data_IF_105814044748
#
_entry.id   IF_105814044748
#
_cell.length_a   1.000
_cell.length_b   1.000
_cell.length_c   1.000
_cell.angle_alpha   90.00
_cell.angle_beta   90.00
_cell.angle_gamma   90.00
#
_symmetry.space_group_name_H-M   'P 1'
#
loop_
_entity.id
_entity.type
_entity.pdbx_description
1 polymer ?
#
# COMPACT_ATOMS: atom_id res chain seq x y z
N UNK A 1 -39.98 -49.59 8.57
CA UNK A 1 -40.20 -49.90 9.13
C UNK A 1 -42.10 -50.27 9.67
N UNK A 2 -42.88 -49.72 8.85
CA UNK A 2 -44.75 -50.22 9.56
C UNK A 2 -44.35 -50.88 7.93
N UNK A 3 -43.90 -50.55 6.83
CA UNK A 3 -44.32 -51.14 5.45
C UNK A 3 -43.52 -52.68 5.66
N UNK A 4 -42.30 -52.77 6.54
CA UNK A 4 -41.64 -53.99 6.63
C UNK A 4 -42.10 -54.96 7.84
N UNK A 5 -43.10 -54.14 8.27
CA UNK A 5 -43.47 -54.93 9.75
C UNK A 5 -45.02 -55.48 9.25
N UNK A 6 -45.23 -54.88 8.19
CA UNK A 6 -46.82 -55.90 7.26
C UNK A 6 -45.95 -56.72 6.48
N UNK A 7 -45.07 -57.03 5.21
CA UNK A 7 -44.83 -57.68 4.36
C UNK A 7 -43.84 -58.24 4.16
N UNK A 8 -42.88 -57.97 5.54
CA UNK A 8 -41.62 -58.85 5.65
C UNK A 8 -39.90 -57.78 4.82
N UNK A 9 -39.08 -58.03 5.96
CA UNK A 9 -38.06 -57.03 5.11
C UNK A 9 -37.68 -57.13 3.95
N UNK A 10 -37.62 -58.56 3.75
CA UNK A 10 -37.12 -58.56 1.36
C UNK A 10 -38.34 -57.89 0.55
N UNK A 11 -40.09 -58.26 0.88
CA UNK A 11 -40.66 -57.55 -0.12
C UNK A 11 -40.96 -55.99 0.03
N UNK A 12 -40.62 -55.78 1.33
CA UNK A 12 -40.88 -54.46 1.56
C UNK A 12 -39.27 -53.37 0.76
N UNK A 13 -38.24 -54.10 0.83
CA UNK A 13 -37.27 -53.89 0.38
C UNK A 13 -36.90 -54.00 -1.15
N UNK A 14 -37.82 -55.23 -1.74
CA UNK A 14 -38.28 -54.56 -3.09
C UNK A 14 -38.83 -53.89 -4.09
N UNK A 15 -39.80 -53.54 -3.28
CA UNK A 15 -41.11 -52.25 -3.64
C UNK A 15 -40.59 -51.12 -3.33
N UNK A 16 -39.84 -50.52 -2.27
CA UNK A 16 -39.10 -49.55 -2.00
C UNK A 16 -37.69 -49.09 -3.49
N UNK A 17 -37.43 -49.86 -4.23
CA UNK A 17 -36.57 -50.65 -5.10
C UNK A 17 -37.23 -50.60 -6.62
N UNK A 18 -38.56 -50.17 -6.55
CA UNK A 18 -39.20 -50.44 -7.39
C UNK A 18 -39.07 -51.92 -8.71
N UNK A 19 -38.68 -52.93 -7.72
CA UNK A 19 -38.29 -54.39 -8.30
C UNK A 19 -39.32 -55.07 -8.32
N UNK A 20 -41.12 -55.05 -7.60
CA UNK A 20 -41.61 -55.53 -7.45
C UNK A 20 -43.41 -54.53 -7.12
N UNK A 21 -44.46 -54.97 -7.63
CA UNK A 21 -45.42 -54.33 -7.74
C UNK A 21 -46.67 -54.57 -6.91
N UNK A 22 -47.35 -53.75 -6.17
CA UNK A 22 -48.72 -54.37 -5.60
C UNK A 22 -49.31 -55.42 -6.27
N UNK A 23 -49.70 -55.77 -7.16
CA UNK A 23 -50.20 -56.71 -8.10
C UNK A 23 -49.31 -58.03 -7.94
N UNK A 24 -50.32 -59.47 -7.90
CA UNK A 24 -50.04 -60.65 -7.10
C UNK A 24 -48.86 -60.94 -5.84
N UNK A 25 -49.00 -60.00 -5.16
CA UNK A 25 -48.38 -59.76 -3.44
C UNK A 25 -48.42 -61.29 -2.47
N UNK A 26 -50.09 -62.12 -3.22
CA UNK A 26 -50.48 -63.59 -2.27
C UNK A 26 -49.30 -63.97 -2.38
N UNK A 27 -48.73 -64.18 -3.85
CA UNK A 27 -48.19 -65.46 -4.45
C UNK A 27 -46.50 -65.42 -4.22
N UNK A 28 -46.25 -64.80 -3.56
CA UNK A 28 -45.09 -63.97 -3.58
C UNK A 28 -44.76 -64.52 -2.49
N UNK A 29 -43.45 -65.07 -2.66
CA UNK A 29 -42.95 -66.09 -1.93
C UNK A 29 -41.86 -65.48 -0.71
N UNK A 30 -41.20 -64.53 -0.96
CA UNK A 30 -40.76 -63.42 0.38
C UNK A 30 -42.18 -62.91 1.24
N UNK A 31 -43.43 -63.02 0.85
CA UNK A 31 -44.30 -62.31 1.74
C UNK A 31 -44.72 -62.59 3.04
N UNK A 32 -44.11 -61.71 3.99
CA UNK A 32 -43.66 -62.32 5.48
C UNK A 32 -44.34 -61.26 6.26
N UNK A 33 -44.57 -61.26 7.58
CA UNK A 33 -45.08 -59.87 8.57
C UNK A 33 -46.15 -60.79 9.17
N UNK A 34 -46.94 -59.47 9.14
CA UNK A 34 -48.22 -59.43 9.59
C UNK A 34 -49.59 -60.08 8.49
N UNK A 35 -48.95 -59.74 6.84
CA UNK A 35 -49.85 -59.76 6.20
C UNK A 35 -49.71 -61.31 5.70
N UNK A 36 -48.56 -61.85 6.16
CA UNK A 36 -48.55 -63.80 6.12
C UNK A 36 -49.27 -63.93 6.57
N UNK A 37 -48.88 -63.59 8.74
CA UNK A 37 -49.73 -64.32 9.29
C UNK A 37 -51.30 -64.10 9.17
N UNK A 38 -51.82 -63.36 8.64
CA UNK A 38 -53.06 -63.27 8.21
C UNK A 38 -53.42 -63.82 7.38
N UNK A 39 -52.95 -64.00 5.86
CA UNK A 39 -53.10 -64.93 4.95
C UNK A 39 -53.33 -66.25 5.48
N UNK A 40 -52.50 -67.02 6.42
CA UNK A 40 -52.48 -68.21 6.98
C UNK A 40 -53.54 -68.73 7.77
N UNK A 41 -53.72 -67.22 8.46
CA UNK A 41 -55.18 -67.90 9.23
C UNK A 41 -56.19 -67.51 8.09
N UNK A 42 -56.54 -67.42 7.33
CA UNK A 42 -57.58 -67.32 6.46
C UNK A 42 -57.46 -68.54 5.64
N UNK A 43 -56.42 -69.26 5.62
CA UNK A 43 -56.16 -70.43 4.39
C UNK A 43 -56.03 -71.52 5.45
N UNK A 44 -56.29 -71.38 6.79
CA UNK A 44 -55.76 -72.75 7.66
C UNK A 44 -57.66 -72.39 8.17
N UNK A 45 -58.60 -70.91 8.03
CA UNK A 45 -59.71 -71.18 8.28
C UNK A 45 -60.57 -71.87 6.67
N UNK A 46 -60.09 -71.37 5.58
CA UNK A 46 -60.52 -72.12 4.84
C UNK A 46 -60.93 -73.56 4.86
N UNK A 47 -59.37 -74.61 4.94
CA UNK A 47 -58.99 -75.83 5.42
C UNK A 47 -59.91 -76.41 6.53
N UNK A 48 -60.17 -75.79 7.45
CA UNK A 48 -61.05 -76.48 8.11
C UNK A 48 -62.59 -76.19 8.18
N UNK A 49 -62.88 -75.36 7.26
CA UNK A 49 -64.52 -75.03 6.28
C UNK A 49 -64.52 -76.55 5.67
N UNK A 50 -63.53 -76.68 4.52
CA UNK A 50 -63.67 -77.79 3.62
C UNK A 50 -63.27 -79.21 4.14
N UNK A 51 -62.56 -78.84 5.32
CA UNK A 51 -62.66 -80.54 6.12
C UNK A 51 -64.31 -80.77 6.72
N UNK A 52 -64.41 -79.92 7.36
CA UNK A 52 -66.06 -80.09 7.78
C UNK A 52 -67.55 -79.86 7.06
N UNK A 53 -66.93 -79.61 5.40
CA UNK A 53 -68.06 -79.77 4.15
C UNK A 53 -67.65 -81.63 4.02
N UNK A 54 -66.61 -81.94 4.22
CA UNK A 54 -66.69 -83.49 3.80
C UNK A 54 -66.91 -84.19 4.41
N UNK A 55 -67.09 -84.19 5.71
CA UNK A 55 -67.43 -84.59 6.83
C UNK A 55 -69.32 -84.83 6.32
N UNK A 56 -69.68 -83.79 6.50
CA UNK A 56 -71.05 -83.33 6.41
C UNK A 56 -71.41 -84.02 5.17
N UNK A 57 -70.71 -83.96 3.90
CA UNK A 57 -70.92 -84.54 2.56
C UNK A 57 -71.03 -86.12 2.42
N UNK A 58 -69.86 -86.41 3.05
CA UNK A 58 -70.07 -88.29 4.09
C UNK A 58 -70.90 -88.27 4.61
N UNK A 59 -71.44 -87.50 5.79
CA UNK A 59 -72.63 -87.91 6.36
C UNK A 59 -73.73 -88.12 5.74
N UNK A 60 -74.26 -87.07 4.55
CA UNK A 60 -75.28 -87.11 3.85
C UNK A 60 -75.24 -88.33 2.83
N UNK A 61 -74.22 -88.82 2.80
CA UNK A 61 -73.65 -89.76 1.70
C UNK A 61 -74.44 -91.04 2.52
N UNK A 62 -74.36 -91.73 3.53
CA UNK A 62 -74.68 -92.47 4.48
C UNK A 62 -75.90 -92.10 4.41
N UNK A 63 -76.49 -91.32 4.82
CA UNK A 63 -78.18 -90.49 5.69
C UNK A 63 -79.07 -91.00 4.18
N UNK A 64 -78.56 -91.24 3.25
CA UNK A 64 -79.06 -91.15 1.54
C UNK A 64 -78.97 -93.08 1.60
N UNK A 65 -77.69 -93.70 1.57
CA UNK A 65 -77.54 -95.12 1.45
C UNK A 65 -78.85 -95.43 2.58
N UNK A 66 -78.89 -95.09 3.55
CA UNK A 66 -80.14 -95.63 4.48
C UNK A 66 -81.45 -95.61 5.02
N UNK A 67 -81.48 -93.91 4.08
CA UNK A 67 -82.95 -93.91 3.68
C UNK A 67 -83.40 -94.52 2.48
N UNK A 68 -82.76 -95.36 1.76
CA UNK A 68 -83.16 -95.97 0.80
C UNK A 68 -83.23 -97.32 1.35
N UNK A 69 -82.60 -97.92 2.10
CA UNK A 69 -82.85 -99.01 2.70
C UNK A 69 -83.85 -99.24 3.83
N UNK A 70 -84.59 -97.76 4.05
CA UNK A 70 -85.64 -97.88 4.92
C UNK A 70 -85.52 -97.34 6.72
N UNK A 71 -83.84 -97.13 6.58
CA UNK A 71 -83.55 -97.64 8.25
C UNK A 71 -83.08 -96.08 8.89
N UNK A 72 -83.62 -94.56 7.99
CA UNK A 72 -83.71 -93.36 8.25
C UNK A 72 -85.15 -92.91 7.98
N UNK A 73 -85.16 -92.05 8.38
CA UNK A 73 -86.27 -91.54 8.24
C UNK A 73 -86.26 -89.62 7.71
N UNK A 74 -87.16 -89.20 7.08
CA UNK A 74 -87.47 -88.04 5.61
C UNK A 74 -86.74 -87.03 6.79
N UNK A 75 -87.29 -86.49 8.14
CA UNK A 75 -86.50 -85.84 9.00
C UNK A 75 -85.23 -85.50 9.07
N UNK A 76 -84.46 -86.59 9.58
CA UNK A 76 -82.76 -87.11 9.66
C UNK A 76 -82.73 -86.57 8.48
N UNK A 77 -82.84 -87.53 7.41
CA UNK A 77 -82.38 -87.03 5.59
C UNK A 77 -82.11 -85.35 5.56
N UNK A 78 -83.12 -85.38 5.49
CA UNK A 78 -83.58 -83.52 5.61
C UNK A 78 -82.86 -82.54 6.25
N UNK A 79 -82.50 -82.79 7.83
CA UNK A 79 -81.42 -82.07 8.65
C UNK A 79 -79.67 -82.17 7.96
N UNK A 80 -79.61 -83.63 7.33
CA UNK A 80 -78.07 -83.52 7.22
C UNK A 80 -77.60 -82.73 5.44
N UNK A 81 -78.83 -83.13 4.99
CA UNK A 81 -79.04 -82.30 3.59
C UNK A 81 -78.99 -80.93 3.79
N UNK A 82 -79.56 -80.06 4.98
CA UNK A 82 -79.25 -78.80 5.67
C UNK A 82 -77.77 -78.69 5.92
N UNK A 83 -77.53 -79.19 6.82
CA UNK A 83 -76.22 -79.37 7.24
C UNK A 83 -75.27 -79.16 6.08
N UNK A 84 -74.75 -80.18 5.46
CA UNK A 84 -74.01 -80.46 4.22
C UNK A 84 -73.88 -78.83 3.68
N UNK A 85 -75.11 -78.34 2.93
CA UNK A 85 -75.62 -77.18 2.48
C UNK A 85 -75.23 -76.09 3.16
N UNK A 86 -75.03 -75.98 4.37
CA UNK A 86 -74.38 -75.17 5.95
C UNK A 86 -73.16 -75.28 5.64
N UNK A 87 -72.37 -76.24 5.85
CA UNK A 87 -71.09 -76.31 5.93
C UNK A 87 -70.60 -75.65 4.10
N UNK A 88 -71.57 -76.32 2.95
CA UNK A 88 -71.04 -75.79 1.81
C UNK A 88 -70.91 -73.70 1.43
N UNK A 89 -71.93 -73.50 2.08
CA UNK A 89 -71.88 -72.12 2.00
C UNK A 89 -70.88 -71.09 2.92
N UNK A 90 -70.34 -71.88 4.39
CA UNK A 90 -69.41 -71.50 5.13
C UNK A 90 -68.21 -71.39 4.43
N UNK A 91 -67.83 -72.88 3.70
CA UNK A 91 -66.72 -72.98 2.61
C UNK A 91 -66.44 -71.71 1.72
N UNK A 92 -67.76 -71.51 0.50
CA UNK A 92 -68.38 -70.52 -0.01
C UNK A 92 -67.73 -69.31 0.42
N UNK A 93 -67.99 -68.60 1.67
CA UNK A 93 -67.92 -67.56 2.52
C UNK A 93 -66.31 -67.24 2.72
N UNK A 94 -65.77 -68.26 3.36
CA UNK A 94 -64.21 -68.66 4.03
C UNK A 94 -63.51 -68.41 2.67
N UNK A 95 -63.73 -69.15 1.85
CA UNK A 95 -63.09 -69.19 -0.20
C UNK A 95 -63.29 -67.24 -0.13
N UNK A 96 -64.68 -66.89 -0.19
CA UNK A 96 -64.29 -65.51 -0.77
C UNK A 96 -63.66 -64.10 0.10
N UNK A 97 -63.53 -64.79 1.58
CA UNK A 97 -62.62 -63.71 2.35
C UNK A 97 -61.37 -63.54 1.95
N UNK A 98 -60.97 -65.17 2.14
CA UNK A 98 -59.76 -65.03 1.80
C UNK A 98 -59.27 -64.60 0.05
N UNK A 99 -59.86 -64.38 -1.05
CA UNK A 99 -60.14 -63.78 -1.94
C UNK A 99 -60.12 -62.63 -1.70
N UNK A 100 -60.69 -62.29 -1.28
CA UNK A 100 -61.15 -60.61 -0.80
C UNK A 100 -59.55 -59.91 -0.56
N UNK A 101 -59.42 -61.12 0.77
CA UNK A 101 -57.73 -60.15 1.26
C UNK A 101 -56.41 -60.32 0.35
N UNK A 102 -56.38 -61.57 -0.55
CA UNK A 102 -55.80 -61.35 -1.87
C UNK A 102 -55.63 -59.91 -2.47
N UNK A 103 -56.73 -60.34 -2.89
CA UNK A 103 -57.13 -58.96 -4.19
C UNK A 103 -57.61 -57.90 -3.79
N UNK A 104 -57.93 -57.40 -2.71
CA UNK A 104 -58.11 -55.55 -1.97
C UNK A 104 -57.08 -55.52 -1.04
N UNK A 105 -57.54 -56.24 0.28
CA UNK A 105 -57.03 -55.81 1.51
C UNK A 105 -55.52 -55.67 2.00
N UNK A 106 -54.71 -56.83 1.33
CA UNK A 106 -53.25 -56.64 0.92
C UNK A 106 -52.50 -55.79 0.25
N UNK A 107 -52.96 -55.72 -0.77
CA UNK A 107 -52.38 -54.34 -2.23
C UNK A 107 -52.81 -53.22 -1.59
N UNK A 108 -54.21 -52.94 -1.39
CA UNK A 108 -54.40 -51.21 -0.55
C UNK A 108 -53.38 -51.20 0.99
N UNK A 109 -53.39 -52.08 2.20
CA UNK A 109 -52.69 -52.11 2.83
C UNK A 109 -50.95 -51.99 2.89
N UNK A 110 -50.74 -52.20 1.70
CA UNK A 110 -48.82 -52.42 1.07
C UNK A 110 -49.40 -50.85 0.38
N UNK A 111 -49.71 -50.32 -0.24
CA UNK A 111 -49.70 -48.94 -1.09
C UNK A 111 -49.86 -47.74 -0.09
N UNK A 112 -50.81 -48.14 1.11
CA UNK A 112 -51.18 -47.02 2.16
C UNK A 112 -49.95 -46.85 2.97
N UNK A 113 -49.50 -47.67 3.12
CA UNK A 113 -47.99 -47.94 4.38
C UNK A 113 -46.75 -47.45 3.28
N UNK A 114 -46.50 -48.01 1.91
CA UNK A 114 -45.68 -47.20 1.09
C UNK A 114 -45.61 -45.85 0.55
N UNK A 115 -46.87 -45.38 0.50
CA UNK A 115 -47.53 -43.65 0.45
C UNK A 115 -46.97 -43.13 1.48
N UNK A 116 -46.48 -43.67 2.83
CA UNK A 116 -46.61 -43.25 4.24
C UNK A 116 -45.27 -42.76 3.98
N UNK A 117 -44.34 -44.14 3.92
CA UNK A 117 -42.94 -44.08 3.74
C UNK A 117 -42.55 -43.16 2.88
N UNK A 118 -42.98 -43.18 1.57
CA UNK A 118 -42.59 -41.93 0.66
C UNK A 118 -42.77 -40.92 1.44
N UNK A 119 -43.87 -40.30 1.67
CA UNK A 119 -43.89 -39.31 2.36
C UNK A 119 -43.18 -38.30 3.45
N UNK A 120 -43.19 -39.73 4.36
CA UNK A 120 -41.99 -39.44 5.47
C UNK A 120 -40.64 -38.85 5.32
N UNK A 121 -40.04 -39.91 4.18
CA UNK A 121 -38.82 -39.18 3.35
C UNK A 121 -38.45 -38.34 2.47
N UNK A 122 -39.93 -38.15 1.96
CA UNK A 122 -39.92 -36.28 1.29
C UNK A 122 -39.60 -35.19 2.18
N UNK A 123 -40.60 -35.33 3.42
CA UNK A 123 -40.42 -35.04 4.29
C UNK A 123 -38.82 -34.62 5.82
N UNK A 124 -38.32 -35.80 5.52
CA UNK A 124 -36.69 -35.99 6.12
C UNK A 124 -35.89 -35.04 5.16
N UNK A 125 -36.06 -35.19 3.86
CA UNK A 125 -35.53 -34.42 2.84
C UNK A 125 -35.70 -33.08 2.93
N UNK A 126 -36.95 -32.26 3.07
CA UNK A 126 -37.01 -30.93 3.39
C UNK A 126 -36.68 -30.69 4.68
N UNK A 127 -36.93 -31.17 5.57
CA UNK A 127 -36.19 -31.12 7.03
C UNK A 127 -34.68 -30.68 7.06
N UNK A 128 -34.26 -31.50 6.10
CA UNK A 128 -32.82 -31.37 6.26
C UNK A 128 -32.42 -30.12 5.43
N UNK A 129 -33.03 -30.14 4.05
CA UNK A 129 -32.73 -28.61 3.44
C UNK A 129 -32.82 -27.27 4.10
N UNK A 130 -34.15 -27.50 4.98
CA UNK A 130 -34.73 -26.27 5.63
C UNK A 130 -33.18 -26.16 7.09
N UNK A 131 -32.88 -26.77 7.88
CA UNK A 131 -31.80 -27.44 8.73
C UNK A 131 -30.84 -26.37 8.19
N UNK A 132 -29.94 -27.07 6.27
CA UNK A 132 -29.21 -26.50 6.04
C UNK A 132 -29.15 -24.81 5.71
N UNK A 133 -30.48 -24.69 5.35
CA UNK A 133 -30.43 -23.68 4.82
C UNK A 133 -30.44 -22.76 6.33
N UNK A 134 -30.73 -22.99 7.23
CA UNK A 134 -31.18 -21.95 7.96
C UNK A 134 -29.71 -21.87 9.14
N UNK A 135 -28.59 -22.80 8.85
CA UNK A 135 -27.48 -23.74 9.45
C UNK A 135 -26.78 -22.11 8.35
N UNK A 136 -26.78 -22.26 7.02
CA UNK A 136 -25.77 -21.19 6.31
C UNK A 136 -26.52 -19.68 6.56
N UNK A 137 -27.14 -19.56 6.78
CA UNK A 137 -27.98 -18.28 7.58
C UNK A 137 -27.39 -17.36 8.77
N UNK A 138 -27.72 -18.52 10.14
CA UNK A 138 -27.03 -18.19 11.14
C UNK A 138 -25.96 -18.05 10.49
N UNK A 139 -24.67 -18.72 9.70
CA UNK A 139 -23.31 -18.47 9.82
C UNK A 139 -22.86 -17.26 9.08
N UNK A 140 -23.98 -16.94 8.38
CA UNK A 140 -23.78 -15.78 7.43
C UNK A 140 -24.01 -14.35 8.24
N UNK A 141 -25.17 -14.49 9.08
CA UNK A 141 -25.46 -13.28 9.96
C UNK A 141 -24.32 -13.51 11.50
N UNK A 142 -23.86 -14.68 11.79
CA UNK A 142 -22.52 -14.49 12.67
C UNK A 142 -21.75 -13.75 12.00
N UNK A 143 -21.12 -13.84 10.76
CA UNK A 143 -19.84 -13.26 10.49
C UNK A 143 -20.26 -11.81 9.80
N UNK A 144 -21.43 -11.60 9.26
CA UNK A 144 -21.97 -10.16 9.45
C UNK A 144 -22.10 -9.43 10.86
N UNK A 145 -22.56 -9.86 11.47
CA UNK A 145 -22.18 -9.42 12.50
C UNK A 145 -20.68 -9.10 13.58
N UNK A 146 -19.77 -10.09 13.15
CA UNK A 146 -18.69 -10.26 13.80
C UNK A 146 -17.26 -9.23 13.07
N UNK A 147 -17.89 -8.86 11.70
CA UNK A 147 -17.36 -7.80 10.91
C UNK A 147 -17.53 -6.35 11.24
N UNK A 148 -19.17 -6.39 11.64
CA UNK A 148 -19.44 -5.10 12.32
C UNK A 148 -19.05 -4.63 13.65
N UNK A 149 -18.51 -6.02 14.73
CA UNK A 149 -17.93 -5.39 15.62
C UNK A 149 -16.50 -5.33 15.39
N UNK A 150 -15.78 -5.80 14.87
CA UNK A 150 -14.48 -5.80 14.72
C UNK A 150 -14.00 -3.64 13.51
N UNK A 151 -14.97 -3.49 13.27
CA UNK A 151 -15.04 -2.31 13.00
C UNK A 151 -15.58 -1.47 13.59
N UNK A 152 -16.64 -1.48 14.82
CA UNK A 152 -17.10 -0.56 15.50
C UNK A 152 -15.78 -0.61 17.42
N UNK A 153 -15.02 -1.88 17.20
CA UNK A 153 -13.62 -1.77 17.91
C UNK A 153 -12.79 -1.15 17.69
N UNK A 154 -12.62 -0.68 16.55
CA UNK A 154 -11.54 -0.13 15.34
C UNK A 154 -11.97 0.85 15.62
N UNK A 155 -13.07 1.50 15.31
CA UNK A 155 -13.65 3.26 16.09
C UNK A 155 -13.40 3.26 17.14
N UNK A 156 -13.65 2.21 18.18
CA UNK A 156 -13.73 2.83 19.56
C UNK A 156 -11.76 3.25 19.97
N UNK A 157 -10.95 2.33 19.30
CA UNK A 157 -9.80 2.61 19.36
C UNK A 157 -9.68 3.63 19.16
N UNK A 158 -9.25 4.11 17.79
CA UNK A 158 -9.32 5.58 17.21
C UNK A 158 -9.78 6.33 17.87
N UNK A 159 -11.01 6.21 18.47
CA UNK A 159 -11.60 6.99 19.50
C UNK A 159 -11.02 7.22 20.65
N UNK A 160 -10.43 6.49 21.20
CA UNK A 160 -9.62 6.67 22.64
C UNK A 160 -8.20 7.45 22.40
N UNK A 161 -7.29 6.57 20.95
CA UNK A 161 -6.06 7.45 20.81
C UNK A 161 -6.44 9.32 20.29
N UNK A 162 -7.61 9.56 19.98
CA UNK A 162 -8.29 10.77 19.79
C UNK A 162 -8.42 11.74 20.77
N UNK A 163 -9.17 11.23 21.92
CA UNK A 163 -9.03 11.59 23.12
C UNK A 163 -7.47 11.34 23.90
N UNK A 164 -6.86 10.80 24.01
CA UNK A 164 -5.25 10.97 24.53
C UNK A 164 -4.61 11.98 23.94
N UNK A 165 -4.62 12.38 22.56
CA UNK A 165 -4.35 13.00 21.50
C UNK A 165 -5.18 14.90 22.49
N UNK A 166 -5.64 14.79 22.78
CA UNK A 166 -6.33 16.12 23.03
C UNK A 166 -5.66 16.37 24.11
N UNK A 167 -4.50 15.87 25.02
CA UNK A 167 -3.75 16.34 25.64
C UNK A 167 -2.59 15.84 25.33
N UNK A 168 -1.93 17.50 24.70
CA UNK A 168 -0.44 17.77 23.82
C UNK A 168 0.29 17.89 25.31
N UNK A 169 1.26 17.01 25.70
CA UNK A 169 2.33 16.51 26.13
C UNK A 169 3.69 17.49 25.53
N UNK A 170 4.45 18.52 26.50
CA UNK A 170 5.83 18.77 26.17
C UNK A 170 6.57 17.21 25.95
N UNK A 171 7.28 17.03 24.73
CA UNK A 171 8.24 16.09 24.45
C UNK A 171 9.68 15.90 25.17
N UNK A 172 10.22 17.36 25.54
CA UNK A 172 11.28 17.66 26.22
C UNK A 172 11.06 18.84 27.38
N UNK A 173 11.78 19.10 28.29
CA UNK A 173 12.04 19.98 28.81
C UNK A 173 12.58 20.88 28.29
N UNK A 174 12.30 22.39 28.28
CA UNK A 174 12.28 23.57 27.53
C UNK A 174 12.01 24.96 27.48
N UNK A 175 12.34 25.72 26.85
CA UNK A 175 11.66 27.48 26.65
C UNK A 175 10.84 27.55 26.17
N UNK A 176 9.62 27.39 26.13
CA UNK A 176 7.78 27.57 25.62
C UNK A 176 7.91 28.86 24.85
N UNK A 177 7.64 28.56 23.11
CA UNK A 177 7.86 29.75 22.10
C UNK A 177 6.09 29.70 21.78
N UNK A 178 5.55 30.53 21.98
CA UNK A 178 4.16 30.37 20.65
C UNK A 178 4.44 30.63 19.14
N UNK A 179 3.99 29.73 18.65
CA UNK A 179 3.73 29.54 16.79
C UNK A 179 3.98 30.90 16.40
N UNK A 180 2.76 32.01 16.85
CA UNK A 180 2.56 33.16 16.54
C UNK A 180 3.40 34.19 16.92
N UNK A 181 4.41 34.15 17.26
CA UNK A 181 5.53 34.38 17.57
C UNK A 181 6.77 34.56 16.84
N UNK A 182 7.12 33.35 16.24
CA UNK A 182 7.97 32.86 16.05
C UNK A 182 7.70 33.16 14.53
N UNK A 183 6.80 33.33 13.46
CA UNK A 183 6.82 33.17 12.06
C UNK A 183 5.96 34.43 11.48
N UNK A 184 6.56 35.94 11.03
CA UNK A 184 6.35 37.15 10.84
C UNK A 184 4.48 36.88 9.92
N UNK A 185 4.54 35.87 9.15
CA UNK A 185 3.93 35.80 7.99
C UNK A 185 2.06 35.14 8.67
N UNK A 186 2.93 34.56 10.25
CA UNK A 186 1.60 34.05 11.54
C UNK A 186 0.93 34.89 12.09
N UNK A 187 1.89 36.03 11.91
CA UNK A 187 0.78 37.39 13.11
C UNK A 187 -0.42 37.50 13.10
N UNK A 188 -1.10 36.98 11.85
CA UNK A 188 -2.17 37.61 11.27
C UNK A 188 -3.25 36.37 11.82
N UNK A 189 -2.82 35.00 12.64
CA UNK A 189 -3.04 33.95 12.91
C UNK A 189 -3.70 34.67 14.72
N UNK A 190 -4.90 34.50 15.21
CA UNK A 190 -5.07 34.54 16.46
C UNK A 190 -4.37 34.06 17.48
N UNK A 191 -3.78 34.34 18.36
CA UNK A 191 -2.86 33.76 19.32
C UNK A 191 -3.46 32.45 20.25
N UNK A 192 -2.74 31.14 20.24
CA UNK A 192 -3.54 30.30 21.14
C UNK A 192 -4.38 30.69 22.67
N UNK A 193 -5.18 30.40 22.71
CA UNK A 193 -6.27 30.77 23.92
C UNK A 193 -7.40 30.34 24.70
N UNK A 194 -7.55 29.87 25.14
CA UNK A 194 -8.53 29.54 25.93
C UNK A 194 -10.10 29.51 24.72
N UNK A 195 -10.40 28.87 24.00
CA UNK A 195 -11.72 28.63 23.77
C UNK A 195 -11.54 29.17 22.09
N UNK A 196 -10.45 29.04 21.68
CA UNK A 196 -9.35 29.48 20.25
C UNK A 196 -9.74 27.29 19.61
N UNK A 197 -10.23 27.31 18.48
CA UNK A 197 -10.09 26.33 17.57
C UNK A 197 -9.05 26.09 17.26
N UNK A 198 -8.48 24.62 17.25
CA UNK A 198 -6.95 24.21 16.86
C UNK A 198 -7.32 23.17 15.58
N UNK A 199 -6.43 23.02 14.31
CA UNK A 199 -6.69 21.71 13.57
C UNK A 199 -5.33 21.26 14.00
N UNK A 200 -5.73 19.50 13.02
CA UNK A 200 -4.55 18.49 13.42
C UNK A 200 -3.51 19.23 12.92
N UNK A 201 -1.98 18.90 12.87
CA UNK A 201 -0.79 19.31 12.22
C UNK A 201 -0.49 20.98 12.34
N UNK A 202 -1.64 21.78 13.44
CA UNK A 202 -1.57 23.24 13.35
C UNK A 202 -0.50 23.12 14.60
N UNK A 203 0.94 23.91 13.81
CA UNK A 203 2.05 24.42 14.77
C UNK A 203 1.86 25.02 16.14
N UNK A 204 1.38 24.54 17.25
CA UNK A 204 1.13 25.67 18.09
C UNK A 204 1.77 26.18 19.58
N UNK A 205 3.09 25.55 19.03
CA UNK A 205 4.27 25.65 20.73
C UNK A 205 5.55 25.08 20.09
N UNK A 206 6.45 26.02 19.73
CA UNK A 206 7.79 25.34 19.52
C UNK A 206 8.61 25.65 20.54
N UNK A 207 9.52 24.67 21.05
CA UNK A 207 10.56 24.21 22.26
C UNK A 207 11.88 24.55 21.07
N UNK A 208 12.04 25.96 21.25
CA UNK A 208 14.20 25.89 20.79
C UNK A 208 14.93 24.84 21.89
N UNK A 209 15.67 24.22 21.13
CA UNK A 209 16.46 23.76 22.03
C UNK A 209 17.43 25.25 21.93
N UNK A 210 18.24 25.15 22.95
CA UNK A 210 19.63 26.37 23.52
C UNK A 210 20.72 25.89 23.74
N UNK A 211 20.81 24.33 23.67
CA UNK A 211 22.41 23.85 24.13
C UNK A 211 23.06 24.06 23.01
N UNK A 212 22.61 24.02 21.85
CA UNK A 212 23.09 23.76 20.67
C UNK A 212 22.41 25.18 19.69
N UNK A 213 23.60 26.09 19.06
CA UNK A 213 23.59 27.50 18.23
C UNK A 213 24.32 27.76 17.49
N UNK A 214 24.09 27.73 16.29
CA UNK A 214 24.60 28.15 15.03
C UNK A 214 24.48 29.54 14.22
N UNK A 215 25.33 30.29 14.15
CA UNK A 215 25.02 31.60 13.29
C UNK A 215 24.62 31.27 11.83
N UNK A 216 23.76 31.39 11.45
CA UNK A 216 23.07 31.40 9.86
C UNK A 216 23.52 32.59 9.06
N UNK A 217 24.93 32.21 8.21
CA UNK A 217 25.49 34.02 7.63
C UNK A 217 25.38 33.40 5.82
N UNK A 218 24.57 34.23 5.24
CA UNK A 218 24.41 34.34 3.87
C UNK A 218 25.82 34.46 3.30
N UNK A 219 26.90 33.92 2.29
CA UNK A 219 28.04 34.22 1.61
C UNK A 219 27.24 34.28 0.43
N UNK A 220 28.07 35.28 -0.43
CA UNK A 220 28.29 35.59 -1.58
C UNK A 220 28.86 34.70 -2.67
N UNK A 221 28.09 34.61 -3.89
CA UNK A 221 28.80 33.47 -4.86
C UNK A 221 30.21 33.19 -5.41
N UNK A 222 31.17 34.73 -5.30
CA UNK A 222 32.25 34.97 -5.31
C UNK A 222 32.97 33.97 -4.15
N UNK A 223 32.78 33.99 -2.85
CA UNK A 223 33.13 33.87 -1.50
C UNK A 223 33.53 32.24 -1.43
N UNK A 224 31.86 31.82 -1.51
CA UNK A 224 31.36 30.87 -0.90
C UNK A 224 32.97 29.75 -1.65
N UNK A 225 33.40 29.32 -2.61
CA UNK A 225 34.73 28.91 -3.14
C UNK A 225 35.51 28.46 -2.66
N UNK A 226 36.04 29.88 -1.39
CA UNK A 226 36.86 30.06 -0.30
C UNK A 226 37.09 29.12 1.31
N UNK A 227 35.20 29.13 1.20
CA UNK A 227 34.96 28.71 2.44
C UNK A 227 35.04 27.14 2.34
N UNK A 228 35.14 26.36 3.33
CA UNK A 228 35.23 24.67 3.79
C UNK A 228 34.42 24.76 4.18
N UNK A 229 33.69 22.96 4.65
CA UNK A 229 33.59 22.48 6.02
C UNK A 229 34.67 22.28 7.09
N UNK A 230 34.57 22.65 8.55
CA UNK A 230 35.48 22.33 8.85
C UNK A 230 36.35 23.68 9.28
N UNK A 231 36.17 24.94 8.99
CA UNK A 231 36.59 26.07 9.02
C UNK A 231 36.53 26.90 10.29
N UNK A 232 37.84 26.97 11.22
CA UNK A 232 37.50 28.31 12.29
C UNK A 232 36.63 29.12 11.66
N UNK A 233 35.91 30.22 12.51
CA UNK A 233 35.34 31.22 12.52
C UNK A 233 35.04 31.80 13.72
N UNK A 234 35.37 33.13 14.13
CA UNK A 234 34.94 34.01 14.94
C UNK A 234 33.72 34.85 14.65
N UNK A 235 32.52 34.34 15.48
CA UNK A 235 31.17 34.57 15.50
C UNK A 235 30.48 36.21 16.99
N UNK A 236 30.54 36.98 16.26
CA UNK A 236 30.32 37.90 17.50
C UNK A 236 28.58 38.60 17.08
N UNK A 237 28.17 39.11 18.05
CA UNK A 237 26.44 39.15 18.42
C UNK A 237 26.79 40.48 18.83
N UNK A 238 25.66 41.53 17.66
CA UNK A 238 25.69 42.75 17.48
C UNK A 238 24.69 43.20 18.88
N UNK A 239 23.83 42.38 19.72
CA UNK A 239 23.50 42.35 21.52
C UNK A 239 24.41 42.28 21.98
N UNK A 240 25.92 42.33 22.00
CA UNK A 240 26.76 41.81 22.64
C UNK A 240 28.19 42.60 22.39
N UNK A 241 27.69 43.89 22.81
CA UNK A 241 29.52 44.04 22.45
C UNK A 241 31.21 43.95 23.09
N UNK A 242 31.94 43.90 22.27
CA UNK A 242 32.88 43.29 22.37
C UNK A 242 33.19 41.88 23.16
N UNK A 243 32.52 40.89 22.76
CA UNK A 243 32.83 39.31 22.80
C UNK A 243 32.59 38.94 21.39
N UNK A 244 33.71 38.06 21.10
CA UNK A 244 33.65 37.23 20.11
C UNK A 244 33.49 35.54 20.54
N UNK A 245 33.20 34.71 20.02
CA UNK A 245 32.62 33.54 20.35
C UNK A 245 33.43 32.54 18.78
N UNK A 246 34.00 31.27 19.30
CA UNK A 246 34.63 30.60 18.80
C UNK A 246 33.96 29.31 17.78
N UNK A 247 33.55 29.43 16.65
CA UNK A 247 33.04 28.52 16.21
C UNK A 247 33.38 27.63 14.77
N UNK A 248 32.69 26.98 14.13
CA UNK A 248 33.28 26.24 13.31
C UNK A 248 32.16 26.13 11.98
N UNK A 249 32.43 26.11 11.30
CA UNK A 249 31.70 25.85 9.61
C UNK A 249 31.27 24.52 9.71
N UNK A 250 29.72 24.22 9.81
CA UNK A 250 29.21 22.57 10.06
C UNK A 250 28.71 22.38 8.79
N UNK A 251 27.85 23.27 8.28
CA UNK A 251 26.94 23.38 7.16
C UNK A 251 27.22 24.49 5.89
N UNK A 252 27.16 24.07 4.76
CA UNK A 252 27.23 25.02 3.53
C UNK A 252 25.87 24.56 2.57
N UNK A 253 24.99 25.46 2.64
CA UNK A 253 23.86 25.04 1.78
C UNK A 253 24.96 24.66 -0.01
N UNK A 254 24.54 23.38 -0.77
CA UNK A 254 24.74 23.19 -1.75
C UNK A 254 23.67 24.32 -3.13
N UNK A 255 22.51 24.56 -2.84
CA UNK A 255 21.59 25.81 -3.12
C UNK A 255 21.86 26.84 -2.59
N UNK A 256 22.07 27.80 -3.86
CA UNK A 256 21.54 29.42 -3.56
C UNK A 256 19.78 29.69 -2.70
N UNK A 257 19.84 30.42 -1.87
CA UNK A 257 18.51 30.95 -0.95
C UNK A 257 18.47 31.91 -1.78
N UNK A 258 16.98 31.68 -2.34
CA UNK A 258 16.02 32.00 -2.97
C UNK A 258 15.31 33.29 -2.13
N UNK A 259 15.21 33.18 -0.52
CA UNK A 259 15.06 34.21 0.86
C UNK A 259 15.11 35.70 -0.01
N UNK A 260 16.16 35.79 -0.61
CA UNK A 260 16.54 37.40 -1.02
C UNK A 260 16.38 37.54 -2.38
N UNK A 261 15.87 36.60 -3.56
CA UNK A 261 15.81 36.47 -4.57
C UNK A 261 14.78 37.54 -5.27
N UNK A 262 13.90 38.06 -4.55
CA UNK A 262 12.26 39.04 -4.35
C UNK A 262 13.11 40.25 -4.27
N UNK A 263 13.76 41.26 -3.46
CA UNK A 263 14.67 41.82 -3.34
C UNK A 263 16.05 42.36 -4.39
N UNK A 264 16.67 41.42 -4.80
CA UNK A 264 17.76 41.52 -5.78
C UNK A 264 18.08 40.36 -6.35
N UNK A 265 17.28 39.91 -7.62
CA UNK A 265 17.55 38.60 -8.15
C UNK A 265 18.79 38.43 -8.92
N UNK A 266 19.72 39.40 -9.17
CA UNK A 266 21.29 39.43 -9.52
C UNK A 266 22.01 38.50 -8.22
N UNK A 267 21.67 39.09 -6.98
CA UNK A 267 22.78 38.40 -5.92
C UNK A 267 22.45 36.96 -5.41
N UNK A 268 23.61 35.99 -5.70
CA UNK A 268 23.51 34.44 -5.48
C UNK A 268 24.42 34.20 -3.99
N UNK A 269 23.48 34.24 -2.74
CA UNK A 269 23.97 34.03 -1.70
C UNK A 269 23.92 32.45 -1.16
N UNK A 270 24.73 31.82 -0.37
CA UNK A 270 24.57 30.35 0.00
C UNK A 270 24.35 30.53 1.24
N UNK A 271 23.24 29.65 1.65
CA UNK A 271 23.59 30.04 3.52
C UNK A 271 24.25 28.76 4.04
N UNK A 272 25.30 29.64 4.93
CA UNK A 272 26.18 28.91 5.72
C UNK A 272 25.72 28.77 7.51
N UNK A 273 25.85 27.46 7.93
CA UNK A 273 25.48 27.66 9.34
C UNK A 273 26.99 27.45 9.93
N UNK A 274 27.38 28.52 11.09
CA UNK A 274 28.64 28.38 11.75
C UNK A 274 28.09 27.90 13.02
N UNK A 275 28.12 26.53 13.79
CA UNK A 275 27.97 26.05 15.06
C UNK A 275 29.01 26.80 15.96
N UNK A 276 28.71 27.44 17.12
CA UNK A 276 29.48 27.97 17.80
C UNK A 276 29.81 26.42 18.97
N UNK A 277 31.03 26.62 19.27
CA UNK A 277 31.67 25.56 19.73
C UNK A 277 31.42 25.55 21.26
N UNK A 278 31.13 26.77 22.46
CA UNK A 278 30.77 26.69 23.58
C UNK A 278 29.56 27.80 23.19
N UNK A 279 28.21 27.53 24.04
CA UNK A 279 27.45 28.33 23.98
C UNK A 279 26.90 28.98 25.03
N UNK A 280 27.75 30.16 25.56
CA UNK A 280 27.96 31.41 26.29
C UNK A 280 26.08 32.20 26.97
N UNK A 281 25.51 32.10 28.48
CA UNK A 281 24.69 32.14 28.85
C UNK A 281 24.71 33.48 28.21
N UNK A 282 22.96 34.11 27.57
CA UNK A 282 22.63 35.32 27.26
C UNK A 282 22.49 35.12 25.96
N UNK A 283 22.95 34.24 24.87
CA UNK A 283 22.54 33.98 23.61
C UNK A 283 21.02 33.46 23.95
N UNK A 284 20.26 34.17 22.19
CA UNK A 284 19.14 33.80 22.15
C UNK A 284 18.84 33.69 20.83
N UNK A 285 18.02 32.91 20.39
CA UNK A 285 17.98 32.45 19.01
C UNK A 285 17.11 33.62 18.33
N UNK A 286 17.06 34.03 16.95
CA UNK A 286 17.21 35.29 16.20
C UNK A 286 17.66 37.13 16.89
N UNK A 287 18.76 36.62 17.35
CA UNK A 287 19.85 37.71 17.18
C UNK A 287 20.47 37.79 16.07
N UNK A 288 20.93 39.30 15.54
CA UNK A 288 21.76 39.31 14.73
C UNK A 288 22.76 39.37 14.89
N UNK A 289 23.90 38.51 14.12
CA UNK A 289 25.24 38.06 14.31
C UNK A 289 26.54 37.88 13.18
N UNK A 290 27.38 38.89 13.46
CA UNK A 290 28.54 38.63 12.15
C UNK A 290 29.40 37.59 12.53
N UNK A 291 29.80 36.58 11.42
CA UNK A 291 30.92 35.87 11.52
C UNK A 291 32.46 35.99 10.89
N UNK A 292 33.13 35.98 10.94
CA UNK A 292 34.24 36.30 10.36
C UNK A 292 34.93 34.57 10.25
N UNK A 293 34.96 33.88 9.17
CA UNK A 293 35.79 33.07 8.87
C UNK A 293 37.04 33.09 8.31
N UNK A 294 37.86 32.17 8.99
CA UNK A 294 39.36 31.94 8.83
C UNK A 294 39.45 31.00 7.47
N UNK A 295 39.42 31.58 6.50
CA UNK A 295 39.96 31.23 4.94
C UNK A 295 41.42 30.53 4.72
N UNK A 296 42.33 31.04 5.10
CA UNK A 296 44.04 30.76 5.08
C UNK A 296 44.53 31.01 6.10
N UNK A 297 45.21 30.66 6.45
CA UNK A 297 46.55 30.59 7.79
C UNK A 297 48.07 30.54 6.94
N UNK A 298 48.48 31.82 6.68
CA UNK A 298 50.09 31.85 6.14
C UNK A 298 50.77 32.23 7.35
N UNK A 299 51.93 31.20 7.87
CA UNK A 299 52.82 31.70 8.90
C UNK A 299 54.35 31.70 8.10
N UNK A 300 54.84 32.38 8.80
CA UNK A 300 56.78 32.69 8.67
C UNK A 300 56.33 33.37 6.60
N UNK A 301 55.29 34.06 6.35
CA UNK A 301 55.17 35.01 4.91
C UNK A 301 56.07 36.37 5.23
N UNK A 302 56.87 36.71 3.43
CA UNK A 302 56.72 38.05 3.58
C UNK A 302 55.54 39.04 3.42
N UNK A 303 55.43 39.95 3.76
CA UNK A 303 54.41 40.90 3.85
C UNK A 303 54.88 42.14 3.47
N UNK A 304 53.93 42.67 2.89
CA UNK A 304 54.40 44.41 1.88
C UNK A 304 52.73 44.45 1.96
N UNK A 305 52.54 46.04 2.47
CA UNK A 305 51.12 46.85 2.26
C UNK A 305 51.09 46.86 0.63
N UNK A 306 49.88 46.74 0.72
CA UNK A 306 49.15 46.60 -0.64
C UNK A 306 49.72 47.76 -1.77
N UNK A 307 49.90 49.00 -0.79
CA UNK A 307 50.30 50.53 -1.36
C UNK A 307 51.40 49.84 -2.34
N UNK A 308 52.16 49.79 -1.45
CA UNK A 308 53.80 49.58 -1.76
C UNK A 308 54.61 48.40 -3.30
N UNK A 309 53.17 47.40 -3.61
CA UNK A 309 52.82 46.81 -4.81
C UNK A 309 52.64 47.74 -6.16
N UNK A 310 52.88 47.61 -7.50
CA UNK A 310 52.37 48.23 -8.28
C UNK A 310 52.42 47.37 -9.55
N UNK A 311 51.83 47.84 -10.90
CA UNK A 311 52.30 47.43 -12.26
C UNK A 311 52.93 47.86 -13.15
N UNK A 312 54.05 47.78 -13.16
CA UNK A 312 54.98 48.49 -14.40
C UNK A 312 55.25 47.48 -15.23
N UNK A 313 54.65 48.26 -16.85
CA UNK A 313 54.78 47.03 -17.70
C UNK A 313 54.51 45.57 -17.73
N UNK A 314 53.40 45.37 -17.43
CA UNK A 314 52.25 44.68 -17.30
C UNK A 314 53.08 43.48 -16.33
N UNK A 315 53.78 43.56 -15.37
CA UNK A 315 54.71 42.82 -14.37
C UNK A 315 54.21 43.56 -13.20
N UNK A 316 54.13 43.09 -11.71
CA UNK A 316 53.99 43.21 -10.88
C UNK A 316 55.33 43.59 -9.83
N UNK A 317 55.80 44.75 -9.51
CA UNK A 317 57.08 44.94 -8.64
C UNK A 317 56.88 45.75 -7.57
N UNK A 318 57.89 45.61 -7.16
CA UNK A 318 58.41 46.60 -5.29
C UNK A 318 59.85 47.76 -6.08
N UNK A 319 59.69 49.00 -5.52
CA UNK A 319 60.83 49.56 -5.45
C UNK A 319 61.80 49.27 -4.26
N UNK A 320 62.57 48.85 -4.15
CA UNK A 320 63.68 48.57 -3.06
C UNK A 320 64.33 50.10 -3.09
N UNK A 321 64.44 50.32 -2.17
CA UNK A 321 65.97 51.11 -1.49
C UNK A 321 67.18 50.51 -1.27
N UNK A 322 67.87 50.64 -2.22
CA UNK A 322 69.44 50.14 -1.52
C UNK A 322 70.45 51.56 -1.25
N UNK A 323 71.30 51.06 -0.93
CA UNK A 323 72.40 52.05 -0.57
C UNK A 323 72.79 52.56 -1.62
N UNK A 324 72.85 52.16 -2.82
CA UNK A 324 73.09 52.06 -4.54
C UNK A 324 71.75 53.15 -5.42
N UNK A 325 71.04 53.32 -4.76
CA UNK A 325 69.87 53.98 -5.08
C UNK A 325 68.38 53.13 -5.42
N UNK A 326 67.22 53.61 -5.70
CA UNK A 326 66.14 52.74 -5.89
C UNK A 326 66.43 51.72 -6.56
N UNK A 327 65.86 50.29 -6.87
CA UNK A 327 65.71 49.44 -7.55
C UNK A 327 64.31 49.07 -7.92
N UNK A 328 64.03 49.12 -8.82
CA UNK A 328 63.04 48.31 -9.23
C UNK A 328 62.61 46.99 -9.51
N UNK A 329 62.26 45.86 -8.79
CA UNK A 329 62.23 44.84 -8.75
C UNK A 329 61.15 43.88 -8.62
N UNK A 330 60.99 42.84 -10.44
CA UNK A 330 59.32 42.31 -10.22
C UNK A 330 59.42 41.25 -8.59
N UNK A 331 58.04 41.39 -8.56
CA UNK A 331 57.62 40.44 -7.26
C UNK A 331 56.87 39.90 -7.89
N UNK A 332 56.76 38.56 -7.58
CA UNK A 332 55.39 37.58 -7.40
C UNK A 332 54.88 37.63 -5.95
N UNK A 333 53.81 37.56 -5.98
CA UNK A 333 52.59 38.42 -5.18
C UNK A 333 51.76 37.16 -5.00
N UNK A 334 51.26 36.19 -3.87
CA UNK A 334 50.59 35.62 -3.12
C UNK A 334 49.23 36.07 -2.82
N UNK A 335 48.70 35.70 -1.57
CA UNK A 335 47.26 35.85 -0.80
C UNK A 335 47.35 37.39 -0.71
N UNK A 336 46.40 38.36 -0.55
CA UNK A 336 46.27 39.67 -0.55
C UNK A 336 44.99 39.76 1.15
N UNK A 337 45.24 40.34 1.77
CA UNK A 337 43.73 41.02 2.58
C UNK A 337 44.08 42.70 1.78
N UNK A 338 42.97 43.43 2.17
CA UNK A 338 42.51 44.61 1.50
C UNK A 338 44.08 45.32 2.13
N UNK A 339 44.69 45.16 3.11
CA UNK A 339 45.83 46.01 3.44
C UNK A 339 47.39 45.45 3.16
N UNK A 340 47.07 44.54 3.19
CA UNK A 340 48.69 43.45 3.35
C UNK A 340 48.50 42.77 1.66
N UNK A 341 49.39 42.11 1.10
CA UNK A 341 49.44 41.38 -0.05
C UNK A 341 51.15 40.61 0.58
N UNK A 342 50.74 39.18 0.37
CA UNK A 342 51.95 38.31 0.61
C UNK A 342 53.07 38.17 -0.93
N UNK A 343 55.01 38.41 -0.59
CA UNK A 343 55.67 38.41 -1.36
C UNK A 343 55.79 36.75 -1.47
N UNK A 344 55.95 36.08 -2.25
CA UNK A 344 56.16 34.60 -2.29
C UNK A 344 57.70 35.16 -2.72
N UNK A 345 58.02 35.79 -4.29
CA UNK A 345 59.75 35.70 -4.78
C UNK A 345 59.64 36.97 -4.92
N UNK A 346 60.53 37.59 -5.61
CA UNK A 346 61.59 39.00 -5.72
C UNK A 346 62.00 39.58 -4.56
N UNK A 347 61.70 39.88 -2.74
CA UNK A 347 62.13 40.10 -2.01
C UNK A 347 62.65 39.88 -0.91
N UNK A 348 63.47 40.23 0.14
CA UNK A 348 64.08 39.51 1.01
C UNK A 348 63.74 40.35 2.44
N UNK A 349 63.54 39.28 3.42
CA UNK A 349 63.39 40.09 4.68
C UNK A 349 64.06 41.35 5.16
N UNK A 350 63.42 41.90 5.63
CA UNK A 350 64.35 43.49 6.52
C UNK A 350 64.92 44.51 5.12
N UNK A 351 64.06 44.44 3.92
CA UNK A 351 64.67 45.01 2.62
C UNK A 351 63.85 45.99 2.94
N UNK A 352 63.87 47.69 2.59
CA UNK A 352 62.85 48.49 2.76
C UNK A 352 62.49 48.88 1.36
N UNK A 353 60.86 48.88 1.04
CA UNK A 353 60.32 49.38 0.28
C UNK A 353 59.69 50.87 0.11
N UNK A 354 59.12 51.23 -1.21
CA UNK A 354 58.16 52.09 -0.87
C UNK A 354 56.81 52.10 -0.59
N UNK A 355 56.23 53.50 -0.09
CA UNK A 355 54.69 52.66 -0.14
C UNK A 355 54.23 53.36 -1.13
N UNK A 356 54.73 54.14 -1.86
CA UNK A 356 54.65 55.03 -3.31
C UNK A 356 55.24 54.64 -4.12
N UNK A 357 55.18 53.24 -4.49
CA UNK A 357 56.54 53.44 -6.04
C UNK A 357 55.65 54.53 -7.15
N UNK A 358 54.51 54.56 -7.52
CA UNK A 358 54.42 55.33 -9.02
C UNK A 358 55.23 56.86 -8.53
N UNK A 359 54.75 57.56 -7.40
CA UNK A 359 55.82 58.94 -7.12
C UNK A 359 57.23 58.76 -7.52
N UNK A 360 58.00 57.61 -7.08
CA UNK A 360 59.66 57.25 -7.43
C UNK A 360 59.76 57.11 -8.92
N UNK A 361 58.89 56.29 -9.58
CA UNK A 361 59.03 55.97 -10.94
C UNK A 361 58.59 57.24 -12.00
N UNK A 362 58.76 58.41 -11.68
CA UNK A 362 58.09 59.78 -12.11
C UNK A 362 57.07 59.38 -13.51
N UNK A 363 57.52 60.74 -14.48
CA UNK A 363 56.82 60.31 -15.82
C UNK A 363 56.76 59.14 -16.80
N UNK A 364 57.86 58.92 -16.21
CA UNK A 364 57.80 57.51 -17.19
C UNK A 364 57.13 56.27 -16.76
N UNK A 365 56.43 56.36 -15.60
CA UNK A 365 55.25 55.40 -14.79
C UNK A 365 53.75 55.95 -16.15
N UNK A 366 53.71 56.71 -16.50
CA UNK A 366 52.54 57.16 -17.76
C UNK A 366 52.51 57.38 -18.94
N UNK A 367 53.80 57.25 -19.39
CA UNK A 367 54.44 56.68 -20.81
C UNK A 367 54.28 55.39 -21.34
N UNK A 368 53.40 54.25 -20.92
CA UNK A 368 53.39 52.89 -21.47
C UNK A 368 52.56 52.99 -22.77
N UNK A 369 53.53 53.26 -23.99
CA UNK A 369 53.16 52.30 -25.71
C UNK A 369 53.10 51.52 -25.41
N UNK A 370 52.50 50.37 -25.62
CA UNK A 370 52.82 49.20 -25.99
C UNK A 370 54.42 49.17 -26.46
N UNK A 371 55.21 47.99 -26.20
CA UNK A 371 56.62 48.11 -27.28
C UNK A 371 55.76 46.75 -28.10
N UNK A 372 56.40 47.06 -29.36
CA UNK A 372 56.08 46.21 -30.69
C UNK A 372 56.18 44.68 -30.13
N UNK A 373 55.66 43.96 -31.00
CA UNK A 373 55.17 42.38 -31.13
C UNK A 373 56.53 41.59 -31.34
N UNK A 374 57.60 42.10 -31.37
CA UNK A 374 59.22 41.59 -32.23
C UNK A 374 59.80 41.81 -30.91
N UNK A 375 59.67 41.97 -29.80
CA UNK A 375 60.78 41.97 -28.19
C UNK A 375 59.72 40.88 -27.59
N UNK A 376 58.25 41.01 -27.97
CA UNK A 376 57.50 39.68 -26.70
C UNK A 376 57.67 38.60 -27.36
N UNK A 377 58.27 38.15 -28.96
CA UNK A 377 58.99 36.78 -29.53
C UNK A 377 60.45 36.38 -28.79
N UNK A 378 61.31 36.98 -28.66
CA UNK A 378 62.19 36.45 -28.34
C UNK A 378 62.57 36.29 -26.60
N UNK A 379 61.66 37.17 -25.90
CA UNK A 379 61.34 36.13 -24.98
C UNK A 379 60.49 34.96 -24.70
N UNK A 380 60.00 34.54 -25.46
CA UNK A 380 59.05 33.22 -25.35
C UNK A 380 60.21 32.15 -25.86
N UNK A 381 61.35 32.36 -26.59
CA UNK A 381 61.87 31.63 -27.17
C UNK A 381 63.19 31.15 -26.09
N UNK A 382 63.10 31.99 -24.82
CA UNK A 382 64.56 31.19 -23.86
C UNK A 382 63.66 30.86 -22.05
N UNK A 383 62.21 30.44 -22.49
CA UNK A 383 61.30 29.72 -21.34
C UNK A 383 61.57 28.10 -21.47
N UNK A 384 62.75 27.40 -20.93
CA UNK A 384 62.25 26.45 -20.44
C UNK A 384 61.68 25.92 -19.18
N UNK A 385 60.83 25.21 -19.95
CA UNK A 385 59.85 24.60 -19.20
C UNK A 385 60.11 23.04 -18.76
N UNK A 386 60.39 23.03 -17.62
CA UNK A 386 60.64 21.30 -17.44
C UNK A 386 59.18 21.24 -17.54
N UNK A 387 58.22 19.95 -18.11
CA UNK A 387 57.26 19.49 -17.78
C UNK A 387 58.22 17.60 -17.68
N UNK A 388 57.44 17.34 -16.51
CA UNK A 388 57.33 16.17 -15.83
C UNK A 388 55.96 15.45 -16.11
N UNK A 389 56.74 13.86 -16.23
CA UNK A 389 56.23 13.25 -17.81
C UNK A 389 54.88 12.59 -17.56
N UNK A 390 54.46 12.46 -18.58
CA UNK A 390 53.82 11.89 -19.61
C UNK A 390 53.71 10.00 -19.29
N UNK A 391 54.00 8.89 -18.75
CA UNK A 391 53.79 7.46 -18.39
C UNK A 391 52.35 7.06 -19.10
N UNK A 392 52.68 6.53 -20.53
CA UNK A 392 51.61 5.53 -21.23
C UNK A 392 51.35 4.20 -20.50
N UNK A 393 50.09 3.56 -20.18
CA UNK A 393 50.13 2.52 -20.17
C UNK A 393 48.40 2.29 -21.04
N UNK A 394 49.03 1.64 -22.18
CA UNK A 394 47.52 1.15 -23.20
C UNK A 394 47.07 -0.31 -22.47
N UNK A 395 46.05 -0.31 -22.65
CA UNK A 395 44.94 -1.40 -23.26
C UNK A 395 43.93 -1.81 -22.42
N UNK A 396 42.39 -2.50 -22.62
CA UNK A 396 41.82 -2.50 -24.10
C UNK A 396 40.49 -1.91 -24.01
N UNK A 397 40.08 -2.15 -25.72
CA UNK A 397 38.51 -1.41 -25.66
C UNK A 397 37.69 -2.26 -25.11
N UNK A 398 36.74 -1.91 -24.02
CA UNK A 398 35.84 -2.39 -23.84
C UNK A 398 34.67 -1.57 -24.44
N UNK A 399 33.36 -2.20 -25.27
CA UNK A 399 32.63 -1.83 -26.68
C UNK A 399 31.86 -1.09 -25.81
N UNK A 400 31.69 0.89 -26.63
CA UNK A 400 30.31 1.39 -26.07
C UNK A 400 28.83 0.59 -26.10
N UNK A 401 28.29 0.42 -25.19
CA UNK A 401 26.67 0.73 -24.59
C UNK A 401 26.32 1.65 -25.06
N UNK A 402 25.43 1.88 -25.79
CA UNK A 402 24.80 3.35 -26.55
C UNK A 402 24.10 3.99 -25.58
N UNK A 403 24.82 5.21 -25.21
CA UNK A 403 23.96 6.46 -24.36
C UNK A 403 22.49 5.86 -24.01
N UNK A 404 22.60 6.09 -22.69
CA UNK A 404 20.96 5.72 -21.89
C UNK A 404 20.88 7.36 -22.24
N UNK A 405 19.48 7.72 -23.34
CA UNK A 405 19.14 9.27 -22.91
C UNK A 405 18.26 9.01 -22.00
N UNK A 406 18.39 10.04 -21.13
CA UNK A 406 17.68 10.71 -20.00
C UNK A 406 16.51 10.74 -20.53
N UNK A 407 15.44 10.18 -19.74
CA UNK A 407 13.93 10.72 -19.92
C UNK A 407 13.28 11.88 -20.02
N UNK A 408 13.28 12.31 -20.64
CA UNK A 408 12.67 13.97 -21.17
C UNK A 408 11.15 14.01 -20.83
N UNK A 409 11.44 14.38 -19.63
CA UNK A 409 9.94 15.05 -18.93
C UNK A 409 8.40 15.44 -19.53
N UNK A 410 7.37 14.62 -19.54
CA UNK A 410 6.15 15.22 -19.95
C UNK A 410 5.88 16.50 -20.06
N UNK A 411 5.91 17.11 -21.08
CA UNK A 411 5.15 18.72 -20.93
C UNK A 411 3.76 18.35 -20.77
N UNK A 412 2.85 18.50 -19.40
CA UNK A 412 1.59 18.56 -18.86
C UNK A 412 1.56 20.03 -19.69
N UNK A 413 1.57 20.88 -20.32
CA UNK A 413 0.73 22.18 -20.61
C UNK A 413 0.44 21.53 -21.94
N UNK A 414 1.05 21.16 -23.16
CA UNK A 414 0.37 20.81 -24.02
C UNK A 414 -0.39 19.59 -23.61
N UNK A 415 -0.01 18.44 -22.99
CA UNK A 415 -0.82 16.92 -23.36
C UNK A 415 -2.05 17.01 -22.21
N UNK A 416 -2.00 17.98 -21.61
CA UNK A 416 -3.40 18.22 -20.23
C UNK A 416 -4.60 18.67 -21.04
N UNK A 417 -4.61 19.52 -21.98
CA UNK A 417 -5.70 19.81 -22.59
C UNK A 417 -6.35 18.86 -23.53
N UNK A 418 -4.99 17.83 -24.28
CA UNK A 418 -5.99 16.81 -25.34
C UNK A 418 -6.41 15.47 -24.26
N UNK A 419 -5.52 15.64 -23.22
CA UNK A 419 -6.21 14.45 -22.40
C UNK A 419 -7.85 14.77 -21.90
N UNK A 420 -7.77 16.26 -21.57
CA UNK A 420 -9.13 16.43 -21.11
C UNK A 420 -10.22 16.58 -22.46
N UNK A 421 -9.91 16.45 -23.43
CA UNK A 421 -10.70 16.32 -24.59
C UNK A 421 -11.01 14.95 -24.99
N UNK A 422 -10.53 14.10 -24.77
CA UNK A 422 -10.78 12.47 -24.49
C UNK A 422 -11.67 12.05 -23.45
N UNK A 423 -11.98 12.68 -22.51
CA UNK A 423 -13.29 12.71 -21.76
C UNK A 423 -14.53 12.62 -22.01
N UNK A 424 -15.15 13.57 -22.99
CA UNK A 424 -16.07 13.60 -23.45
C UNK A 424 -16.54 13.13 -24.74
N UNK A 425 -15.53 12.01 -25.20
CA UNK A 425 -16.03 11.73 -26.76
C UNK A 425 -16.72 9.84 -26.54
N UNK A 426 -17.33 9.36 -27.19
CA UNK A 426 -17.66 7.94 -26.85
C UNK A 426 -16.40 6.87 -27.20
N UNK A 427 -16.61 6.04 -26.92
CA UNK A 427 -15.54 5.21 -26.46
C UNK A 427 -14.99 4.55 -27.88
N UNK A 428 -15.43 5.00 -28.80
CA UNK A 428 -14.63 3.89 -30.23
C UNK A 428 -14.23 5.07 -30.94
N UNK A 429 -14.64 6.63 -30.70
CA UNK A 429 -13.69 8.01 -31.16
C UNK A 429 -12.72 8.19 -29.89
N UNK A 430 -12.40 8.15 -28.48
CA UNK A 430 -11.66 7.58 -27.50
C UNK A 430 -10.36 7.24 -27.78
N UNK A 431 -10.74 5.72 -28.32
CA UNK A 431 -9.41 4.95 -28.54
C UNK A 431 -8.85 5.36 -29.88
N UNK A 432 -9.17 6.03 -31.25
CA UNK A 432 -8.64 6.60 -31.71
C UNK A 432 -7.55 8.03 -31.55
N UNK A 433 -8.30 8.52 -30.99
CA UNK A 433 -7.40 10.01 -30.56
C UNK A 433 -6.50 9.43 -29.29
N UNK A 434 -6.35 8.63 -28.82
CA UNK A 434 -6.04 7.95 -27.63
C UNK A 434 -4.34 7.43 -28.66
N UNK A 435 -4.41 7.10 -29.52
CA UNK A 435 -3.94 6.34 -30.38
C UNK A 435 -2.72 7.02 -31.44
N UNK A 436 -3.81 8.27 -31.56
CA UNK A 436 -3.01 9.26 -32.60
C UNK A 436 -2.30 10.01 -31.52
N UNK A 437 -2.42 10.33 -30.24
CA UNK A 437 -2.01 10.99 -29.12
C UNK A 437 0.04 10.13 -29.05
N UNK A 438 -0.58 8.94 -28.71
CA UNK A 438 0.55 8.30 -28.81
C UNK A 438 1.59 8.46 -29.93
N UNK A 439 1.03 8.30 -31.04
CA UNK A 439 1.81 8.18 -32.00
C UNK A 439 2.92 9.36 -32.73
N UNK A 440 2.41 10.67 -31.78
CA UNK A 440 3.15 11.58 -31.63
C UNK A 440 4.54 11.88 -30.72
N UNK A 441 4.46 11.06 -29.58
CA UNK A 441 5.29 11.20 -28.80
C UNK A 441 6.07 9.91 -29.09
N UNK A 442 7.85 10.56 -28.99
CA UNK A 442 9.06 9.91 -28.78
C UNK A 442 8.09 8.41 -27.94
N UNK A 443 9.35 7.20 -28.50
CA UNK A 443 9.27 6.07 -27.83
C UNK A 443 9.31 5.95 -25.89
N UNK A 444 10.43 6.73 -25.12
CA UNK A 444 10.42 6.96 -24.02
C UNK A 444 9.43 7.40 -23.55
N UNK A 445 8.82 8.28 -23.98
CA UNK A 445 7.38 8.89 -22.93
C UNK A 445 6.36 8.38 -23.38
N UNK A 446 5.93 8.04 -24.69
CA UNK A 446 4.69 6.51 -24.57
C UNK A 446 4.78 5.71 -23.42
N UNK A 447 6.23 4.92 -23.10
CA UNK A 447 5.93 3.93 -22.27
C UNK A 447 5.28 4.65 -20.97
N UNK A 448 6.42 5.96 -20.34
CA UNK A 448 6.19 6.50 -19.20
C UNK A 448 4.21 6.80 -19.24
N UNK A 449 3.86 7.32 -20.15
CA UNK A 449 2.60 7.54 -20.59
C UNK A 449 1.39 6.44 -19.95
N UNK A 450 1.78 5.60 -20.35
CA UNK A 450 1.07 3.96 -20.69
C UNK A 450 1.53 3.35 -19.13
N UNK A 451 2.65 3.93 -18.30
CA UNK A 451 2.31 3.19 -17.28
C UNK A 451 2.06 4.10 -16.10
N UNK A 452 1.67 5.57 -16.14
CA UNK A 452 1.32 6.42 -15.38
C UNK A 452 -0.45 5.82 -15.47
N UNK A 453 -0.66 5.89 -16.69
CA UNK A 453 -2.09 5.53 -17.07
C UNK A 453 -2.62 3.95 -16.49
N UNK A 454 -1.80 3.26 -16.13
CA UNK A 454 -2.27 1.60 -15.78
C UNK A 454 -2.01 1.71 -14.11
N UNK A 455 -0.80 2.83 -13.25
CA UNK A 455 -0.75 3.11 -12.08
C UNK A 455 -2.05 4.05 -11.51
N UNK A 456 -2.93 4.91 -12.58
CA UNK A 456 -4.00 5.30 -12.46
C UNK A 456 -5.51 4.08 -12.40
N UNK A 457 -5.52 2.97 -13.07
CA UNK A 457 -6.47 2.21 -13.15
C UNK A 457 -6.08 1.28 -12.19
N UNK A 458 -5.12 0.95 -11.47
CA UNK A 458 -4.48 0.35 -10.36
C UNK A 458 -4.93 0.99 -8.76
N UNK A 459 -4.58 2.70 -8.65
CA UNK A 459 -4.95 3.42 -8.04
C UNK A 459 -6.76 3.48 -7.18
N UNK A 460 -7.45 2.49 -8.04
CA UNK A 460 -8.79 3.22 -7.28
C UNK A 460 -8.59 1.80 -5.89
N UNK A 461 -7.97 1.41 -5.27
CA UNK A 461 -8.03 0.49 -4.05
C UNK A 461 -7.97 0.78 -2.99
N UNK A 462 -7.55 2.20 -2.75
CA UNK A 462 -7.44 2.47 -1.48
C UNK A 462 -7.76 4.60 -1.96
N UNK A 463 -8.93 5.05 -0.71
CA UNK A 463 -9.20 6.41 -0.77
C UNK A 463 -8.58 7.48 -0.45
N UNK A 464 -8.93 8.39 -1.04
CA UNK A 464 -10.34 8.92 -1.06
C UNK A 464 -10.33 10.42 -0.85
N UNK A 465 -11.76 11.34 -1.42
CA UNK A 465 -11.96 12.67 -1.62
C UNK A 465 -11.54 13.68 -2.59
N UNK A 466 -11.90 13.33 -3.67
CA UNK A 466 -11.84 14.75 -4.45
C UNK A 466 -12.64 14.77 -5.77
N UNK A 467 -13.94 14.71 -5.99
CA UNK A 467 -14.63 15.40 -7.34
C UNK A 467 -14.23 14.69 -8.37
N UNK A 468 -15.02 13.88 -9.46
CA UNK A 468 -15.06 13.95 -11.00
C UNK A 468 -14.89 12.28 -11.20
N UNK A 469 -16.06 12.20 -11.62
CA UNK A 469 -16.48 11.01 -12.59
C UNK A 469 -16.15 9.80 -13.24
N UNK A 470 -16.28 8.72 -13.19
CA UNK A 470 -15.44 7.30 -13.80
C UNK A 470 -15.38 7.18 -14.79
N UNK A 471 -14.24 6.47 -15.32
CA UNK A 471 -13.93 6.07 -16.26
C UNK A 471 -13.81 4.03 -15.97
N UNK A 472 -15.01 3.71 -16.20
CA UNK A 472 -15.01 1.63 -16.52
C UNK A 472 -15.38 1.92 -17.41
N UNK A 473 -14.80 1.36 -18.50
CA UNK A 473 -15.05 0.27 -19.50
C UNK A 473 -14.75 1.26 -21.24
#
# INVERSE_FOLDING_TARGET
>A
MELDRYLGSELATALLEGKSDFTGLADNAALGGVARQTMNNYEASLLLRDEELTRAQETLTWSRQLFEKGYVNRNELTGDELQAKSAEIKVSAAREDLRLFERYTLPKEAEQRFSDYVESDRELDRVKARARSQMAQADAGLKSTQASYELEKERLEKSKEMVEKCVIRAPEPGRVVYSSTSNPWRRMRDPIREGVKVWQNQEIISIPDLSTLAARVNLHETDIRKVKLGQKASVSVEAIVDQSFPGTVTRISPVASSAQAWLNPEIKVYETDVALDDVPEGLTPGMTATAEVVVAELNDVLLVPVEAVTTYRGQRVCVVVTPGGDQVRPVQTGQFTEKQVEITEGLAEGEVVHLDPADVLGEQYWNLQPQTDEELKEFAEHRTVEQPPEAAEEQPAEEQEPAQEEPQEIDWSTLGPQLRELQNLPAEERAKKWQEILDKLPPAQRKQLEEQARNWQEGQGQGGGGGGRSWSQ
#
